data_IF_918475644263
#
_entry.id   IF_918475644263
#
_cell.length_a   1.000
_cell.length_b   1.000
_cell.length_c   1.000
_cell.angle_alpha   90.00
_cell.angle_beta   90.00
_cell.angle_gamma   90.00
#
_symmetry.space_group_name_H-M   'P 1'
#
loop_
_entity.id
_entity.type
_entity.pdbx_description
1 polymer ?
#
# COMPACT_ATOMS: atom_id res chain seq x y z
N UNK A 1 17.12 -35.55 -4.07
CA UNK A 1 17.76 -34.69 -4.74
C UNK A 1 16.14 -33.85 -5.42
N UNK A 2 14.90 -34.55 -5.61
CA UNK A 2 13.60 -34.31 -5.94
C UNK A 2 13.33 -32.89 -5.12
N UNK A 3 12.98 -33.29 -3.97
CA UNK A 3 12.57 -31.94 -2.71
C UNK A 3 13.49 -30.67 -2.81
N UNK A 4 14.42 -30.45 -3.32
CA UNK A 4 14.74 -29.29 -3.55
C UNK A 4 14.89 -28.68 -4.86
N UNK A 5 14.44 -28.93 -6.28
CA UNK A 5 13.58 -28.63 -6.97
C UNK A 5 12.09 -28.22 -7.01
N UNK A 6 11.59 -28.54 -6.24
CA UNK A 6 9.66 -28.48 -5.73
C UNK A 6 9.88 -27.42 -4.78
N UNK A 7 10.97 -27.12 -3.94
CA UNK A 7 10.97 -25.90 -2.99
C UNK A 7 11.39 -24.53 -3.94
N UNK A 8 12.30 -24.43 -4.83
CA UNK A 8 12.70 -23.71 -5.49
C UNK A 8 11.09 -23.27 -6.63
N UNK A 9 10.64 -24.24 -6.85
CA UNK A 9 9.37 -23.75 -8.00
C UNK A 9 8.19 -23.09 -7.16
N UNK A 10 8.29 -23.67 -5.87
CA UNK A 10 7.22 -22.88 -4.78
C UNK A 10 7.22 -21.99 -4.56
N UNK A 11 8.65 -21.72 -4.23
CA UNK A 11 8.68 -19.89 -4.30
C UNK A 11 8.62 -18.79 -5.06
N UNK A 12 9.02 -19.58 -6.58
CA UNK A 12 8.74 -18.79 -7.33
C UNK A 12 7.26 -18.31 -7.78
N UNK A 13 6.54 -19.55 -7.78
CA UNK A 13 5.37 -19.62 -8.15
C UNK A 13 4.64 -18.72 -6.85
N UNK A 14 5.12 -18.87 -5.71
CA UNK A 14 4.49 -17.64 -4.67
C UNK A 14 4.87 -16.35 -4.73
N UNK A 15 6.35 -16.23 -5.54
CA UNK A 15 6.61 -14.66 -6.15
C UNK A 15 5.29 -14.37 -7.05
N UNK A 16 5.60 -15.19 -7.94
CA UNK A 16 4.27 -15.14 -9.03
C UNK A 16 2.79 -14.46 -8.71
N UNK A 17 2.46 -14.76 -7.15
CA UNK A 17 1.27 -14.66 -6.26
C UNK A 17 1.15 -12.93 -6.01
N UNK A 18 2.28 -12.77 -4.93
CA UNK A 18 2.31 -11.70 -4.59
C UNK A 18 2.48 -10.38 -6.12
N UNK A 19 3.34 -10.73 -6.50
CA UNK A 19 3.16 -10.07 -8.21
C UNK A 19 2.51 -9.85 -8.85
N UNK A 20 1.27 -10.74 -8.94
CA UNK A 20 0.02 -10.31 -9.04
C UNK A 20 -0.97 -9.65 -8.42
N UNK A 21 -0.75 -9.74 -7.29
CA UNK A 21 -1.44 -9.17 -6.19
C UNK A 21 -1.36 -7.60 -5.89
N UNK A 22 0.14 -7.17 -5.92
CA UNK A 22 0.79 -6.06 -5.69
C UNK A 22 0.55 -5.04 -7.14
N UNK A 23 0.43 -5.62 -8.08
CA UNK A 23 -0.29 -5.00 -9.15
C UNK A 23 -1.87 -4.48 -9.30
N UNK A 24 -2.23 -5.38 -8.28
CA UNK A 24 -3.81 -5.10 -8.24
C UNK A 24 -4.19 -4.58 -7.30
N UNK A 25 -3.23 -4.08 -6.33
CA UNK A 25 -3.31 -3.30 -5.36
C UNK A 25 -3.12 -2.18 -5.38
N UNK A 26 -2.00 -1.88 -6.54
CA UNK A 26 -1.49 -0.44 -7.04
C UNK A 26 -2.01 0.10 -7.70
N UNK A 27 -3.15 -0.48 -8.35
CA UNK A 27 -4.17 0.09 -9.25
C UNK A 27 -5.35 0.28 -8.60
N UNK A 28 -5.80 -0.19 -8.17
CA UNK A 28 -7.07 0.51 -6.99
C UNK A 28 -6.74 1.02 -6.08
N UNK A 29 -5.17 0.76 -5.04
CA UNK A 29 -4.69 2.56 -4.69
C UNK A 29 -4.16 3.24 -4.69
N UNK A 30 -3.92 3.55 -6.30
CA UNK A 30 -2.81 4.87 -6.27
C UNK A 30 -3.99 5.27 -7.86
N UNK A 31 -3.94 4.44 -8.62
CA UNK A 31 -4.82 4.75 -9.88
C UNK A 31 -6.31 5.03 -10.14
N UNK A 32 -7.15 4.18 -9.64
CA UNK A 32 -8.14 4.19 -9.80
C UNK A 32 -8.81 5.68 -9.42
N UNK A 33 -8.93 6.32 -8.44
CA UNK A 33 -8.81 7.59 -7.79
C UNK A 33 -8.40 8.67 -8.96
N UNK A 34 -7.60 8.55 -10.01
CA UNK A 34 -7.27 9.20 -10.82
C UNK A 34 -8.26 9.11 -12.64
N UNK A 35 -8.55 8.08 -12.00
CA UNK A 35 -9.95 7.38 -13.03
C UNK A 35 -11.17 8.27 -12.93
N UNK A 36 -11.56 8.25 -11.75
CA UNK A 36 -12.63 8.82 -10.71
C UNK A 36 -12.68 10.29 -11.40
N UNK A 37 -11.35 11.08 -10.90
CA UNK A 37 -11.52 12.19 -10.95
C UNK A 37 -11.09 12.98 -12.52
N UNK A 38 -10.63 11.80 -13.25
CA UNK A 38 -10.38 12.85 -14.83
C UNK A 38 -11.40 12.39 -15.81
N UNK A 39 -11.62 11.10 -15.77
CA UNK A 39 -12.31 10.35 -16.80
C UNK A 39 -14.14 9.83 -16.06
N UNK A 40 -14.43 9.39 -14.82
CA UNK A 40 -15.75 8.95 -14.98
C UNK A 40 -16.81 10.23 -14.60
N UNK A 41 -16.18 11.05 -14.30
CA UNK A 41 -17.40 12.63 -14.39
C UNK A 41 -16.76 13.31 -15.11
N UNK A 42 -17.21 13.63 -15.79
CA UNK A 42 -17.01 14.93 -17.68
C UNK A 42 -18.50 15.16 -17.86
N UNK A 43 -19.04 15.85 -17.44
CA UNK A 43 -20.29 16.09 -17.92
C UNK A 43 -19.87 18.13 -18.66
N UNK A 44 -21.25 18.56 -18.75
CA UNK A 44 -20.84 19.67 -19.10
C UNK A 44 -21.34 20.21 -17.82
N UNK A 45 -21.60 20.19 -16.53
CA UNK A 45 -21.84 20.09 -15.23
C UNK A 45 -20.68 20.56 -14.38
N UNK A 46 -19.47 21.11 -14.28
CA UNK A 46 -18.21 21.22 -13.70
C UNK A 46 -18.93 20.93 -11.88
N UNK A 47 -19.78 21.09 -11.47
CA UNK A 47 -20.22 21.17 -10.10
C UNK A 47 -20.83 20.11 -9.51
N UNK A 48 -21.74 19.41 -10.68
CA UNK A 48 -22.37 18.33 -10.43
C UNK A 48 -20.86 17.27 -10.37
N UNK A 49 -20.04 18.07 -10.93
CA UNK A 49 -18.91 16.66 -11.68
C UNK A 49 -18.36 16.78 -10.58
N UNK A 50 -18.05 17.66 -9.67
CA UNK A 50 -17.34 17.69 -8.52
C UNK A 50 -18.30 17.13 -7.14
N UNK A 51 -19.65 17.58 -6.93
CA UNK A 51 -20.36 16.92 -6.18
C UNK A 51 -20.58 15.37 -6.48
N UNK A 52 -20.43 14.64 -7.42
CA UNK A 52 -20.09 13.15 -7.16
C UNK A 52 -18.90 12.57 -7.09
N UNK A 53 -18.15 13.37 -7.59
CA UNK A 53 -16.64 13.05 -7.15
C UNK A 53 -16.18 12.98 -5.48
N UNK A 54 -17.04 14.34 -4.97
CA UNK A 54 -17.15 14.24 -3.19
C UNK A 54 -17.51 12.62 -3.06
N UNK A 55 -18.90 12.60 -3.03
CA UNK A 55 -19.75 11.35 -2.75
C UNK A 55 -18.84 9.96 -2.98
N UNK A 56 -18.08 9.81 -4.16
CA UNK A 56 -17.52 8.90 -4.57
C UNK A 56 -16.11 8.41 -3.48
N UNK A 57 -15.50 9.61 -3.44
CA UNK A 57 -14.69 9.57 -2.89
C UNK A 57 -14.72 9.31 -0.90
N UNK A 58 -15.78 9.72 -0.67
CA UNK A 58 -16.31 9.52 0.54
C UNK A 58 -16.86 8.10 0.94
N UNK A 59 -17.68 7.43 -0.22
CA UNK A 59 -17.96 5.53 -0.09
C UNK A 59 -16.85 5.28 0.02
N UNK A 60 -15.89 5.57 -0.80
CA UNK A 60 -14.02 5.02 -1.13
C UNK A 60 -13.25 4.55 0.38
N UNK A 61 -13.27 6.14 1.05
CA UNK A 61 -12.83 6.25 2.36
C UNK A 61 -13.62 5.53 3.38
N UNK A 62 -14.83 5.36 3.65
CA UNK A 62 -15.81 4.72 4.51
C UNK A 62 -15.61 3.29 4.65
N UNK A 63 -15.59 2.86 3.31
CA UNK A 63 -15.29 1.60 2.94
C UNK A 63 -14.37 0.95 3.44
N UNK A 64 -12.88 1.59 2.90
CA UNK A 64 -11.56 1.28 3.63
C UNK A 64 -11.42 1.15 4.50
N UNK A 65 -12.28 2.18 5.46
CA UNK A 65 -12.06 2.51 7.30
C UNK A 65 -12.57 0.63 7.50
N UNK A 66 -14.07 0.75 7.06
CA UNK A 66 -14.60 -0.30 7.74
C UNK A 66 -14.28 -1.87 7.03
N UNK A 67 -13.27 -1.90 5.98
CA UNK A 67 -12.45 -3.20 5.95
C UNK A 67 -11.71 -3.18 7.34
N UNK A 68 -11.02 -2.24 7.60
CA UNK A 68 -9.88 -2.59 8.98
C UNK A 68 -10.79 -3.41 9.96
N UNK A 69 -12.23 -3.13 9.96
CA UNK A 69 -12.70 -4.00 10.88
C UNK A 69 -13.26 -5.21 9.87
N UNK A 70 -13.77 -5.42 9.18
CA UNK A 70 -13.82 -6.80 8.10
C UNK A 70 -12.91 -7.86 8.69
N UNK A 71 -11.52 -7.16 8.28
CA UNK A 71 -10.49 -8.14 8.23
C UNK A 71 -10.38 -9.11 9.09
N UNK A 72 -10.14 -9.08 10.20
CA UNK A 72 -10.24 -10.39 11.67
C UNK A 72 -11.46 -10.88 11.01
N UNK A 73 -12.07 -10.78 11.20
CA UNK A 73 -13.64 -11.64 10.51
C UNK A 73 -13.55 -12.69 9.35
N UNK A 74 -12.84 -11.81 8.57
CA UNK A 74 -12.27 -13.08 7.28
C UNK A 74 -11.23 -13.86 7.69
N UNK A 75 -10.04 -13.44 8.33
CA UNK A 75 -8.95 -14.52 8.94
C UNK A 75 -9.85 -15.67 9.61
N UNK A 76 -10.43 -15.32 10.64
CA UNK A 76 -11.45 -16.39 11.04
C UNK A 76 -12.04 -17.13 10.51
N UNK A 77 -12.66 -16.69 9.24
CA UNK A 77 -13.75 -17.53 8.10
C UNK A 77 -12.53 -18.39 7.48
N UNK A 78 -11.28 -17.39 7.33
CA UNK A 78 -10.42 -18.49 6.37
C UNK A 78 -9.64 -19.57 7.35
N UNK A 79 -9.47 -19.45 8.28
CA UNK A 79 -9.18 -20.31 9.27
C UNK A 79 -9.70 -21.33 9.75
N UNK A 80 -11.53 -21.53 9.32
CA UNK A 80 -11.79 -22.14 9.53
C UNK A 80 -12.28 -23.18 8.05
N UNK A 81 -12.09 -22.87 7.55
CA UNK A 81 -11.90 -23.04 6.00
C UNK A 81 -11.45 -24.51 5.66
N UNK A 82 -11.66 -25.72 5.58
CA UNK A 82 -11.44 -27.30 4.90
C UNK A 82 -11.69 -27.41 3.61
N UNK A 83 -10.92 -27.51 3.05
CA UNK A 83 -11.09 -28.11 1.34
C UNK A 83 -9.90 -28.83 0.88
N UNK A 84 -9.93 -29.89 -0.01
CA UNK A 84 -9.35 -30.67 -0.96
C UNK A 84 -8.17 -29.87 -1.04
N UNK A 85 -8.59 -28.54 -1.25
CA UNK A 85 -7.60 -27.59 -2.03
C UNK A 85 -6.12 -27.37 -0.95
N UNK A 86 -6.62 -27.49 0.02
CA UNK A 86 -5.72 -26.60 1.09
C UNK A 86 -7.06 -25.28 1.92
N UNK A 87 -6.63 -24.35 2.96
CA UNK A 87 -7.47 -23.56 3.56
C UNK A 87 -7.40 -22.09 3.19
N UNK A 88 -6.12 -21.61 2.48
CA UNK A 88 -5.91 -20.76 1.99
C UNK A 88 -6.11 -20.22 0.58
N UNK A 89 -5.40 -21.67 0.01
CA UNK A 89 -6.02 -21.54 -1.76
C UNK A 89 -7.10 -21.07 -2.51
N UNK A 90 -8.79 -21.47 -2.25
CA UNK A 90 -9.47 -21.41 -2.25
C UNK A 90 -9.97 -19.91 -2.08
N UNK A 91 -9.64 -19.36 -0.92
CA UNK A 91 -9.60 -17.54 -1.07
C UNK A 91 -8.63 -16.65 -2.17
N UNK A 92 -7.55 -17.12 -2.58
CA UNK A 92 -6.44 -16.74 -3.33
C UNK A 92 -7.52 -16.51 -4.42
N UNK A 93 -7.80 -17.92 -4.83
CA UNK A 93 -8.07 -17.95 -6.07
C UNK A 93 -9.30 -17.90 -6.79
N UNK A 94 -10.12 -17.88 -5.67
CA UNK A 94 -11.73 -17.41 -5.54
C UNK A 94 -11.66 -16.02 -5.56
N UNK A 95 -11.00 -15.04 -4.80
CA UNK A 95 -10.56 -13.63 -4.40
C UNK A 95 -9.99 -13.11 -5.30
N UNK A 96 -8.84 -13.52 -5.90
CA UNK A 96 -8.09 -12.86 -7.49
C UNK A 96 -9.25 -12.82 -8.83
N UNK A 97 -9.92 -13.76 -8.34
CA UNK A 97 -11.27 -13.66 -9.95
C UNK A 97 -12.00 -12.82 -9.53
N UNK A 98 -12.93 -12.77 -8.57
CA UNK A 98 -14.38 -11.93 -8.11
C UNK A 98 -13.59 -10.14 -8.02
N UNK A 99 -12.89 -10.50 -7.04
CA UNK A 99 -11.92 -8.95 -7.29
C UNK A 99 -11.35 -8.43 -9.01
N UNK A 100 -10.71 -9.07 -10.02
CA UNK A 100 -10.56 -8.42 -10.78
C UNK A 100 -11.78 -8.24 -11.97
N UNK A 101 -12.85 -9.28 -11.66
CA UNK A 101 -14.16 -8.78 -12.50
C UNK A 101 -14.47 -7.68 -11.94
N UNK A 102 -14.79 -7.33 -10.88
CA UNK A 102 -15.36 -6.28 -10.11
C UNK A 102 -14.57 -5.19 -10.37
N UNK A 103 -12.82 -5.31 -10.38
CA UNK A 103 -12.33 -3.77 -10.44
C UNK A 103 -12.55 -3.52 -12.07
N UNK A 104 -12.92 -4.56 -12.99
CA UNK A 104 -13.01 -4.54 -13.98
C UNK A 104 -13.80 -3.35 -14.11
N UNK A 105 -15.66 -3.71 -13.72
CA UNK A 105 -16.63 -3.22 -13.71
C UNK A 105 -16.54 -1.74 -13.46
N UNK A 106 -15.53 -1.60 -12.21
CA UNK A 106 -15.73 -0.27 -11.27
C UNK A 106 -15.00 0.62 -12.52
N UNK A 107 -14.27 -0.03 -13.41
CA UNK A 107 -13.19 1.12 -14.77
C UNK A 107 -14.48 1.46 -15.63
N UNK A 108 -15.52 1.25 -15.26
CA UNK A 108 -16.65 2.09 -16.55
C UNK A 108 -17.91 2.74 -15.83
N UNK A 109 -18.39 3.48 -16.54
CA UNK A 109 -19.82 4.06 -16.38
C UNK A 109 -20.66 3.62 -16.15
N UNK A 110 -20.93 2.40 -16.12
CA UNK A 110 -22.37 1.31 -16.10
C UNK A 110 -23.29 1.56 -17.46
N UNK A 111 -22.53 1.82 -18.18
CA UNK A 111 -23.19 1.94 -19.83
C UNK A 111 -23.88 3.65 -19.59
N UNK A 112 -23.22 4.34 -19.29
CA UNK A 112 -23.81 6.22 -19.18
C UNK A 112 -24.61 6.36 -18.06
N UNK A 113 -24.51 5.67 -17.03
CA UNK A 113 -25.45 5.94 -15.79
C UNK A 113 -24.86 6.99 -14.52
N UNK A 114 -23.64 7.08 -15.06
CA UNK A 114 -23.25 8.62 -14.47
C UNK A 114 -23.56 10.13 -14.77
N UNK A 115 -24.01 9.96 -15.84
CA UNK A 115 -25.31 10.80 -16.51
C UNK A 115 -26.53 10.71 -16.60
N UNK A 116 -27.08 9.34 -16.91
CA UNK A 116 -28.43 9.23 -17.30
C UNK A 116 -29.38 9.26 -15.78
N UNK A 117 -28.65 8.43 -14.83
CA UNK A 117 -29.02 8.17 -13.71
C UNK A 117 -27.82 8.37 -12.50
N UNK A 118 -27.30 9.20 -11.96
CA UNK A 118 -26.15 9.31 -11.17
C UNK A 118 -26.42 8.93 -9.29
N UNK A 119 -27.82 8.93 -8.99
CA UNK A 119 -27.87 8.21 -7.95
C UNK A 119 -27.93 6.87 -7.77
N UNK A 120 -28.09 6.16 -8.60
CA UNK A 120 -28.67 4.61 -9.66
C UNK A 120 -27.03 4.45 -9.44
N UNK A 121 -26.07 5.02 -9.87
CA UNK A 121 -25.11 4.66 -10.28
C UNK A 121 -23.84 4.53 -8.70
N UNK A 122 -24.32 5.51 -8.28
CA UNK A 122 -23.32 5.52 -6.46
C UNK A 122 -24.04 4.54 -6.08
N UNK A 123 -25.39 4.24 -6.29
CA UNK A 123 -25.70 2.31 -5.31
C UNK A 123 -24.76 1.09 -6.16
N UNK A 124 -25.01 1.33 -7.28
CA UNK A 124 -24.15 -0.03 -7.85
C UNK A 124 -22.75 0.07 -7.42
N UNK A 125 -22.09 1.44 -7.95
CA UNK A 125 -20.99 1.88 -7.20
C UNK A 125 -20.54 0.64 -5.56
N UNK A 126 -21.29 1.52 -4.76
CA UNK A 126 -20.78 0.85 -3.67
C UNK A 126 -21.14 -0.25 -3.30
N UNK A 127 -21.90 -0.91 -3.96
CA UNK A 127 -22.08 -2.43 -3.72
C UNK A 127 -20.84 -2.97 -4.20
N UNK A 128 -20.83 -2.43 -5.60
CA UNK A 128 -19.36 -3.55 -6.62
C UNK A 128 -18.31 -3.17 -5.94
N UNK A 129 -17.78 -2.18 -5.35
CA UNK A 129 -16.78 -1.93 -4.17
C UNK A 129 -16.64 -2.63 -3.48
N UNK A 130 -17.80 -2.97 -2.53
CA UNK A 130 -17.38 -3.47 -1.45
C UNK A 130 -17.61 -4.90 -1.58
N UNK A 131 -18.25 -5.33 -2.86
CA UNK A 131 -17.94 -6.98 -3.02
C UNK A 131 -15.87 -6.72 -3.29
N UNK A 132 -15.77 -5.90 -4.21
CA UNK A 132 -14.47 -5.96 -4.36
C UNK A 132 -13.26 -5.97 -3.41
N UNK A 133 -14.01 -4.83 -2.45
CA UNK A 133 -12.99 -5.03 -0.86
C UNK A 133 -12.88 -6.00 -0.35
N UNK A 134 -14.12 -6.97 -0.24
CA UNK A 134 -14.16 -7.68 1.05
C UNK A 134 -13.44 -8.89 -0.08
N UNK A 135 -13.44 -9.50 -0.91
CA UNK A 135 -12.42 -10.15 -2.04
C UNK A 135 -11.79 -9.80 -2.23
N UNK A 136 -10.85 -9.13 -2.56
CA UNK A 136 -9.83 -8.45 -2.30
C UNK A 136 -8.58 -9.00 -1.02
N UNK A 137 -9.27 -8.22 0.43
CA UNK A 137 -9.02 -8.17 1.37
C UNK A 137 -8.84 -9.80 2.12
N UNK A 138 -10.23 -10.80 1.83
CA UNK A 138 -9.91 -12.10 1.79
C UNK A 138 -8.69 -12.90 1.16
N UNK A 139 -8.29 -12.10 -0.28
CA UNK A 139 -7.04 -12.94 -0.90
C UNK A 139 -5.97 -12.36 -0.03
N UNK A 140 -6.38 -11.13 0.35
CA UNK A 140 -4.77 -10.52 0.90
C UNK A 140 -4.21 -11.26 2.34
N UNK A 141 -5.77 -11.60 3.00
CA UNK A 141 -4.84 -12.22 4.42
C UNK A 141 -4.57 -13.46 4.05
N UNK A 142 -5.56 -14.26 3.28
CA UNK A 142 -5.04 -15.43 2.86
C UNK A 142 -3.65 -15.63 2.18
N UNK A 143 -3.08 -14.66 1.42
CA UNK A 143 -1.72 -14.94 0.48
C UNK A 143 -0.25 -15.00 1.72
N UNK A 144 -0.96 -14.18 2.61
CA UNK A 144 0.21 -13.65 3.73
C UNK A 144 0.32 -14.58 4.55
N UNK A 145 -1.37 -15.36 5.35
CA UNK A 145 -1.16 -15.88 5.89
C UNK A 145 -0.63 -17.72 5.61
N UNK A 146 -0.34 -17.79 4.43
CA UNK A 146 -0.29 -19.37 3.94
C UNK A 146 1.47 -19.24 4.21
N UNK A 147 2.41 -18.21 4.05
CA UNK A 147 3.90 -18.68 4.14
C UNK A 147 3.98 -19.65 4.94
N UNK A 148 3.40 -19.23 6.71
CA UNK A 148 3.84 -21.02 7.58
C UNK A 148 3.13 -21.91 7.22
N UNK A 149 1.85 -22.03 6.30
CA UNK A 149 1.77 -23.65 5.98
C UNK A 149 1.97 -24.00 4.61
N UNK A 150 3.24 -23.12 4.28
CA UNK A 150 4.39 -24.03 3.15
C UNK A 150 5.28 -24.49 3.63
N UNK A 151 5.53 -24.38 4.63
CA UNK A 151 6.95 -25.55 5.23
C UNK A 151 6.70 -25.23 6.93
N UNK A 152 7.24 -26.39 7.90
CA UNK A 152 7.76 -26.55 9.01
C UNK A 152 9.24 -25.65 9.24
N UNK A 153 9.97 -25.35 8.42
CA UNK A 153 11.39 -24.71 8.35
C UNK A 153 11.16 -23.30 8.66
N UNK A 154 11.82 -22.92 9.87
CA UNK A 154 11.64 -21.41 10.29
C UNK A 154 12.39 -20.58 8.44
N UNK A 155 13.65 -20.75 8.52
CA UNK A 155 14.70 -20.86 7.32
C UNK A 155 14.09 -20.29 5.61
N UNK A 156 13.32 -22.09 5.97
CA UNK A 156 12.94 -21.84 4.76
C UNK A 156 11.31 -20.50 4.42
N UNK A 157 10.62 -20.44 5.39
CA UNK A 157 9.43 -19.64 5.25
C UNK A 157 10.29 -17.99 5.78
N UNK A 158 11.28 -17.60 6.52
CA UNK A 158 12.28 -17.00 5.95
C UNK A 158 12.61 -16.25 4.02
N UNK A 159 13.15 -16.99 4.06
CA UNK A 159 13.16 -17.45 2.23
C UNK A 159 11.90 -16.78 1.69
N UNK A 160 10.86 -17.89 1.50
CA UNK A 160 9.49 -17.68 0.78
C UNK A 160 9.46 -16.34 1.12
N UNK A 161 8.58 -15.34 2.14
CA UNK A 161 9.11 -14.43 2.26
C UNK A 161 9.32 -13.32 1.96
N UNK A 162 10.78 -13.82 2.24
CA UNK A 162 11.82 -12.65 1.27
C UNK A 162 11.52 -12.35 0.12
N UNK A 163 11.77 -13.78 -0.88
CA UNK A 163 10.95 -13.75 -2.25
C UNK A 163 10.03 -13.32 -2.69
N UNK A 164 8.83 -13.63 -1.91
CA UNK A 164 7.60 -13.01 -2.08
C UNK A 164 6.74 -11.46 -2.08
N UNK A 165 7.93 -11.17 -1.07
CA UNK A 165 8.45 -9.52 -0.97
C UNK A 165 9.20 -9.04 -2.35
N UNK A 166 9.97 -9.62 -2.73
CA UNK A 166 10.67 -9.25 -4.02
C UNK A 166 9.88 -9.36 -5.53
N UNK A 167 8.74 -10.18 -5.31
CA UNK A 167 8.12 -10.22 -6.07
C UNK A 167 6.57 -9.12 -6.13
N UNK A 168 6.34 -8.88 -4.83
CA UNK A 168 5.44 -7.26 -4.51
C UNK A 168 5.73 -6.54 -5.02
N UNK A 169 7.30 -6.13 -4.44
CA UNK A 169 7.69 -4.90 -4.71
C UNK A 169 7.75 -5.21 -6.79
N UNK A 170 8.16 -6.16 -7.40
CA UNK A 170 8.24 -5.50 -8.78
C UNK A 170 6.64 -5.53 -9.27
N UNK A 171 5.98 -6.17 -8.95
CA UNK A 171 4.25 -6.44 -9.40
C UNK A 171 3.99 -4.69 -9.09
N UNK A 172 4.08 -4.38 -8.04
CA UNK A 172 3.19 -2.54 -7.83
C UNK A 172 4.49 -1.70 -8.62
N UNK A 173 5.81 -2.06 -9.05
CA UNK A 173 5.96 -0.79 -9.57
C UNK A 173 5.72 -1.20 -11.20
N UNK A 174 5.62 -2.37 -11.79
CA UNK A 174 5.71 -2.62 -12.86
C UNK A 174 4.03 -1.71 -13.28
N UNK A 175 2.74 -2.08 -12.65
CA UNK A 175 1.69 -0.69 -12.74
C UNK A 175 2.28 0.65 -13.52
N UNK A 176 3.38 1.22 -12.40
CA UNK A 176 3.61 2.61 -12.46
C UNK A 176 4.39 2.65 -13.78
N UNK A 177 4.94 1.92 -14.41
CA UNK A 177 5.44 1.57 -15.71
C UNK A 177 4.84 1.49 -16.93
N UNK A 178 3.73 0.60 -16.59
CA UNK A 178 2.51 0.61 -17.51
C UNK A 178 1.58 1.56 -18.20
N UNK A 179 0.94 1.95 -16.63
CA UNK A 179 -0.41 2.07 -16.80
C UNK A 179 -0.75 3.58 -18.13
N UNK A 180 0.16 4.84 -17.92
CA UNK A 180 -0.45 4.78 -19.27
C UNK A 180 0.39 4.87 -20.27
N UNK A 181 1.28 4.05 -20.55
CA UNK A 181 1.00 3.74 -21.74
C UNK A 181 -0.21 2.68 -22.57
N UNK A 182 -0.15 1.44 -21.36
CA UNK A 182 -1.22 1.14 -21.87
C UNK A 182 -2.96 1.70 -21.77
N UNK A 183 -2.96 2.62 -21.27
CA UNK A 183 -4.04 3.50 -20.87
C UNK A 183 -4.13 4.54 -22.48
N UNK A 184 -3.45 4.97 -22.74
CA UNK A 184 -3.49 5.73 -23.77
C UNK A 184 -3.40 5.14 -25.21
N UNK A 185 -2.57 3.69 -25.20
CA UNK A 185 -2.70 2.81 -26.17
C UNK A 185 -4.22 2.55 -26.62
N UNK A 186 -5.12 2.41 -26.06
CA UNK A 186 -6.61 1.71 -25.88
C UNK A 186 -7.54 2.80 -25.93
N UNK A 187 -6.88 4.02 -25.70
CA UNK A 187 -7.81 4.98 -25.74
C UNK A 187 -8.41 5.47 -27.13
N UNK A 188 -9.73 6.12 -27.62
CA UNK A 188 -9.68 6.49 -28.78
C UNK A 188 -9.68 7.71 -28.25
N UNK A 189 -9.83 8.26 -27.47
CA UNK A 189 -9.24 10.26 -27.15
C UNK A 189 -8.38 10.04 -25.92
N UNK A 190 -7.08 10.79 -26.31
CA UNK A 190 -6.03 10.90 -24.85
C UNK A 190 -6.43 11.80 -24.16
N UNK A 191 -7.83 12.76 -24.06
CA UNK A 191 -7.77 13.90 -23.22
C UNK A 191 -7.15 14.84 -22.67
N UNK A 192 -5.96 15.32 -23.30
CA UNK A 192 -4.82 15.63 -22.59
C UNK A 192 -3.98 14.99 -21.94
N UNK A 193 -3.56 13.36 -22.37
CA UNK A 193 -2.78 12.52 -21.73
C UNK A 193 -3.54 12.09 -20.38
N UNK A 194 -5.05 12.08 -19.78
CA UNK A 194 -5.27 11.73 -18.91
C UNK A 194 -5.70 9.70 -19.57
N UNK A 195 -5.68 9.64 -21.13
CA UNK A 195 -6.43 8.53 -21.32
C UNK A 195 -8.48 8.62 -21.50
N UNK A 196 -8.84 7.80 -22.03
CA UNK A 196 -10.53 7.51 -21.84
C UNK A 196 -11.09 6.69 -21.26
N UNK A 197 -12.34 6.66 -20.76
CA UNK A 197 -12.84 4.97 -20.28
C UNK A 197 -12.00 4.04 -20.89
N UNK A 198 -12.39 3.74 -21.96
CA UNK A 198 -11.77 2.72 -22.93
C UNK A 198 -10.43 2.35 -22.69
N UNK A 199 -9.53 3.07 -22.55
CA UNK A 199 -8.32 3.06 -22.00
C UNK A 199 -8.04 2.49 -20.44
N UNK A 200 -8.96 2.88 -19.85
CA UNK A 200 -8.70 2.56 -18.42
C UNK A 200 -9.25 0.96 -17.87
N UNK A 201 -10.61 0.72 -18.82
CA UNK A 201 -11.09 -0.49 -18.77
C UNK A 201 -9.87 -1.29 -19.28
N UNK A 202 -9.78 -1.13 -20.47
CA UNK A 202 -8.74 -2.10 -20.82
C UNK A 202 -7.50 -2.15 -19.97
N UNK A 203 -6.74 -1.70 -19.10
CA UNK A 203 -5.94 -1.19 -18.11
C UNK A 203 -6.35 -2.22 -16.85
N UNK A 204 -7.58 -1.88 -16.79
CA UNK A 204 -8.13 -2.93 -15.35
C UNK A 204 -8.41 -4.30 -15.76
N UNK A 205 -8.72 -4.19 -17.00
CA UNK A 205 -8.88 -6.22 -17.86
C UNK A 205 -7.29 -6.70 -17.81
N UNK A 206 -6.64 -5.86 -17.87
CA UNK A 206 -4.85 -6.51 -18.20
C UNK A 206 -4.33 -6.93 -16.48
N UNK A 207 -4.58 -5.68 -15.88
CA UNK A 207 -3.82 -5.95 -14.71
C UNK A 207 -4.67 -6.76 -13.79
N UNK A 208 -6.09 -7.32 -14.17
CA UNK A 208 -6.51 -8.00 -12.82
C UNK A 208 -6.77 -9.63 -13.50
N UNK A 209 -6.22 -9.10 -15.04
CA UNK A 209 -5.60 -10.78 -15.94
C UNK A 209 -4.73 -10.99 -15.22
N UNK A 210 -3.61 -10.09 -15.32
CA UNK A 210 -2.01 -10.07 -14.52
C UNK A 210 -1.96 -10.65 -13.16
N UNK A 211 -2.88 -10.39 -12.07
CA UNK A 211 -3.18 -10.39 -10.62
C UNK A 211 -4.19 -11.93 -10.54
N UNK A 212 -4.89 -12.33 -11.69
CA UNK A 212 -5.45 -13.95 -11.66
C UNK A 212 -4.53 -15.16 -12.00
N UNK A 213 -3.69 -14.19 -13.00
CA UNK A 213 -2.84 -15.49 -13.48
C UNK A 213 -1.80 -15.97 -12.56
N UNK A 214 -1.38 -14.51 -11.46
CA UNK A 214 -0.11 -14.84 -11.10
C UNK A 214 -0.98 -15.91 -9.23
N UNK A 215 -2.59 -15.76 -9.20
CA UNK A 215 -2.98 -16.46 -7.84
C UNK A 215 -3.13 -18.20 -8.67
N UNK A 216 -3.64 -17.83 -9.94
CA UNK A 216 -3.36 -19.63 -10.52
C UNK A 216 -1.60 -20.08 -10.29
N UNK A 217 -1.09 -19.68 -10.73
CA UNK A 217 0.51 -20.26 -10.70
C UNK A 217 0.71 -20.41 -9.03
N UNK A 218 0.19 -19.44 -8.49
CA UNK A 218 0.09 -19.81 -6.96
C UNK A 218 -0.33 -20.41 -6.02
N UNK A 219 -1.67 -21.27 -6.79
CA UNK A 219 -2.48 -22.17 -6.52
C UNK A 219 -2.31 -23.55 -6.97
N UNK A 220 -1.46 -23.42 -8.31
CA UNK A 220 -1.13 -25.17 -8.86
C UNK A 220 0.25 -24.84 -9.02
N UNK A 221 1.08 -24.22 -8.33
CA UNK A 221 2.44 -24.17 -8.05
C UNK A 221 3.06 -24.68 -6.48
N UNK A 222 1.58 -23.95 -5.42
CA UNK A 222 2.26 -24.24 -4.07
C UNK A 222 1.69 -25.58 -3.66
N UNK A 223 2.14 -25.63 -2.15
CA UNK A 223 1.28 -27.11 -1.60
C UNK A 223 1.73 -27.32 0.24
N UNK A 224 0.28 -26.62 0.50
CA UNK A 224 0.03 -26.63 1.92
C UNK A 224 0.25 -27.70 2.78
N UNK A 225 0.79 -27.47 3.71
CA UNK A 225 1.23 -28.87 4.73
C UNK A 225 0.16 -28.57 5.98
N UNK A 226 -0.66 -29.33 5.89
CA UNK A 226 -1.90 -29.50 6.78
C UNK A 226 -1.29 -30.14 8.35
N UNK A 227 -1.44 -29.71 9.62
CA UNK A 227 -0.38 -29.64 10.61
C UNK A 227 -1.80 -29.54 11.97
N UNK A 228 -1.88 -30.73 12.94
CA UNK A 228 -2.64 -30.58 13.94
C UNK A 228 -2.48 -29.68 15.16
N UNK A 229 -0.70 -29.16 14.84
CA UNK A 229 -0.47 -28.03 15.89
C UNK A 229 -0.98 -27.02 15.63
N UNK A 230 -1.85 -26.43 14.28
CA UNK A 230 -2.28 -25.31 14.25
C UNK A 230 -3.66 -25.22 14.82
N UNK A 231 -4.16 -26.12 14.32
CA UNK A 231 -5.79 -26.26 15.64
C UNK A 231 -6.39 -25.40 16.95
N UNK A 232 -4.36 -25.33 17.47
CA UNK A 232 -5.07 -24.51 18.56
C UNK A 232 -4.31 -23.28 18.90
N UNK A 233 -4.70 -22.20 17.87
CA UNK A 233 -4.44 -21.25 17.86
C UNK A 233 -5.16 -20.60 18.53
N UNK A 234 -5.13 -19.75 19.54
CA UNK A 234 -5.97 -19.14 19.90
C UNK A 234 -6.43 -17.45 19.19
N UNK A 235 -7.71 -16.90 19.19
CA UNK A 235 -8.41 -16.02 18.33
C UNK A 235 -7.65 -14.69 18.40
N UNK A 236 -6.64 -14.45 17.73
CA UNK A 236 -6.12 -13.21 17.92
C UNK A 236 -7.67 -11.58 17.52
N UNK A 237 -8.12 -11.43 18.64
CA UNK A 237 -9.50 -10.48 18.23
C UNK A 237 -8.81 -9.05 18.20
N UNK A 238 -9.41 -8.23 17.23
CA UNK A 238 -9.57 -6.68 17.20
C UNK A 238 -9.25 -6.11 18.75
N UNK A 239 -10.12 -6.72 19.40
CA UNK A 239 -9.77 -6.19 20.50
C UNK A 239 -8.82 -6.01 21.09
N UNK A 240 -7.84 -7.41 20.83
CA UNK A 240 -6.90 -7.67 21.79
C UNK A 240 -5.47 -6.99 21.01
N UNK A 241 -5.95 -7.00 19.49
CA UNK A 241 -4.76 -6.23 19.46
C UNK A 241 -4.71 -4.35 19.69
N UNK A 242 -5.77 -3.71 20.01
CA UNK A 242 -6.34 -2.79 20.82
C UNK A 242 -5.73 -2.55 22.32
N UNK A 243 -6.10 -3.63 22.69
CA UNK A 243 -5.25 -3.89 24.13
C UNK A 243 -4.17 -3.66 24.38
N UNK A 244 -3.32 -4.52 23.24
CA UNK A 244 -1.79 -4.40 23.44
C UNK A 244 -1.59 -3.30 22.78
N UNK A 245 -2.09 -2.50 21.77
CA UNK A 245 -1.45 -1.39 21.21
C UNK A 245 -1.95 -0.39 22.07
N UNK A 246 -2.58 0.12 23.47
CA UNK A 246 -2.98 0.63 24.27
C UNK A 246 -1.73 0.81 25.66
N UNK A 247 -1.54 -0.60 25.74
CA UNK A 247 -0.52 -0.57 26.98
C UNK A 247 0.86 -0.70 26.35
N UNK A 248 1.33 -1.09 25.27
CA UNK A 248 2.24 -1.06 24.81
C UNK A 248 2.69 0.14 24.09
N UNK A 249 3.08 1.49 25.34
CA UNK A 249 3.55 2.74 24.72
C UNK A 249 4.08 3.03 23.40
N UNK A 250 5.60 2.69 23.13
CA UNK A 250 6.36 2.58 22.28
C UNK A 250 5.59 2.00 20.95
N UNK A 251 5.36 0.98 20.85
CA UNK A 251 4.37 0.25 19.69
C UNK A 251 3.35 1.64 19.25
N UNK A 252 2.40 2.07 20.48
CA UNK A 252 1.27 2.85 20.34
C UNK A 252 1.99 3.99 19.64
N UNK A 253 2.90 5.18 20.34
CA UNK A 253 3.57 6.38 19.60
C UNK A 253 4.35 6.29 18.26
N UNK A 254 5.19 4.53 17.97
CA UNK A 254 5.78 4.26 17.05
C UNK A 254 4.48 4.19 15.88
N UNK A 255 3.49 3.64 16.25
CA UNK A 255 2.01 3.50 15.19
C UNK A 255 1.71 5.07 14.52
N UNK A 256 1.75 5.87 15.50
CA UNK A 256 0.99 6.95 15.75
C UNK A 256 1.85 8.28 14.32
N UNK A 257 3.31 8.04 15.24
CA UNK A 257 4.25 8.66 14.17
C UNK A 257 4.11 8.24 12.54
N UNK A 258 4.15 7.05 12.21
CA UNK A 258 4.08 5.98 11.27
C UNK A 258 2.92 7.02 10.64
N UNK A 259 2.27 6.61 10.66
CA UNK A 259 0.93 6.85 10.36
C UNK A 259 0.97 8.15 9.62
N UNK A 260 1.03 9.47 10.71
CA UNK A 260 0.93 10.93 10.35
C UNK A 260 2.23 10.75 8.86
N UNK A 261 3.21 9.90 9.00
CA UNK A 261 4.10 10.58 7.88
C UNK A 261 3.88 9.61 6.79
N UNK A 262 3.31 8.36 6.63
CA UNK A 262 2.46 7.50 6.15
C UNK A 262 1.18 8.30 4.96
N UNK A 263 0.48 9.24 5.87
CA UNK A 263 0.02 9.56 5.19
C UNK A 263 0.39 10.93 4.09
N UNK A 264 0.98 11.77 4.66
CA UNK A 264 2.12 12.64 3.75
C UNK A 264 2.73 11.73 2.92
N UNK A 265 3.57 10.83 2.63
CA UNK A 265 4.20 9.84 1.69
C UNK A 265 3.11 10.12 0.50
N UNK A 266 2.11 9.26 1.18
CA UNK A 266 0.96 8.39 0.21
C UNK A 266 0.04 10.16 -0.68
N UNK A 267 0.12 11.22 -0.19
CA UNK A 267 -0.40 12.19 -0.68
C UNK A 267 0.53 12.33 -1.77
N UNK A 268 2.10 12.30 -2.19
CA UNK A 268 3.07 12.86 -3.17
C UNK A 268 2.73 11.33 -3.94
N UNK A 269 2.81 10.38 -3.35
CA UNK A 269 2.93 9.37 -4.28
C UNK A 269 1.45 9.17 -5.03
N UNK A 270 0.23 9.23 -4.63
CA UNK A 270 -0.60 9.69 -5.50
C UNK A 270 -0.64 10.52 -6.43
N UNK A 271 -0.22 11.72 -6.17
CA UNK A 271 -0.30 13.07 -7.03
C UNK A 271 0.59 12.98 -8.18
N UNK A 272 1.39 12.06 -8.09
CA UNK A 272 2.63 12.33 -8.99
C UNK A 272 2.28 12.01 -10.34
N UNK A 273 1.37 11.21 -11.16
CA UNK A 273 0.50 11.30 -11.67
C UNK A 273 -0.21 12.66 -12.60
N UNK A 274 -1.20 12.73 -11.53
CA UNK A 274 -1.99 14.00 -11.78
C UNK A 274 -0.50 15.14 -12.36
N UNK A 275 0.79 15.27 -11.74
CA UNK A 275 1.95 16.01 -12.41
C UNK A 275 2.05 16.15 -13.18
N UNK A 276 2.48 14.86 -13.78
CA UNK A 276 2.86 14.57 -15.18
C UNK A 276 1.39 14.50 -16.23
N UNK A 277 -0.03 14.61 -16.00
CA UNK A 277 -0.75 14.88 -17.04
C UNK A 277 -1.05 16.31 -16.80
N UNK A 278 -1.04 17.03 -15.68
CA UNK A 278 -1.65 18.53 -15.81
C UNK A 278 -0.84 19.64 -15.19
N UNK A 279 0.40 19.35 -14.68
CA UNK A 279 1.71 20.57 -14.62
C UNK A 279 2.91 19.85 -16.12
N UNK A 280 3.39 18.59 -15.96
CA UNK A 280 4.25 18.76 -17.41
C UNK A 280 3.53 18.48 -18.44
N UNK A 281 2.49 18.10 -18.24
CA UNK A 281 1.40 17.47 -19.86
C UNK A 281 2.18 16.47 -20.98
N UNK A 282 2.36 15.86 -20.20
CA UNK A 282 3.11 14.48 -20.77
C UNK A 282 2.80 13.29 -19.77
N UNK A 283 1.90 12.73 -19.70
CA UNK A 283 1.83 10.97 -19.07
C UNK A 283 2.80 9.91 -18.85
N UNK A 284 3.34 10.33 -20.43
CA UNK A 284 3.71 9.28 -20.45
C UNK A 284 5.56 8.97 -19.99
N UNK A 285 5.81 10.14 -19.36
CA UNK A 285 6.93 10.16 -18.68
C UNK A 285 6.93 9.58 -17.44
N UNK A 286 5.53 9.78 -17.04
CA UNK A 286 5.45 9.14 -15.41
C UNK A 286 6.28 7.57 -15.55
N UNK A 287 5.83 6.78 -16.52
CA UNK A 287 6.98 5.09 -16.35
C UNK A 287 8.22 5.58 -16.22
N UNK A 288 8.87 6.11 -16.57
CA UNK A 288 10.43 6.69 -16.21
C UNK A 288 10.92 6.75 -14.42
N UNK A 289 9.42 7.47 -14.20
CA UNK A 289 9.66 7.66 -12.63
C UNK A 289 9.53 5.83 -11.75
N UNK A 290 8.70 5.36 -12.61
CA UNK A 290 8.18 3.83 -12.07
C UNK A 290 10.03 3.03 -12.18
N UNK A 291 10.83 3.32 -13.12
CA UNK A 291 12.07 2.42 -13.42
C UNK A 291 12.88 2.96 -12.83
N UNK A 292 12.98 4.61 -12.02
CA UNK A 292 13.62 4.75 -11.53
C UNK A 292 13.85 4.50 -9.97
N UNK A 293 12.15 4.35 -9.38
CA UNK A 293 11.78 3.95 -8.12
C UNK A 293 12.40 2.60 -8.05
N UNK A 294 12.04 1.33 -9.02
CA UNK A 294 12.59 0.41 -8.27
C UNK A 294 14.06 0.42 -8.32
N UNK A 295 14.95 0.59 -9.24
CA UNK A 295 16.33 0.75 -8.83
C UNK A 295 16.80 1.14 -7.82
N UNK A 296 16.31 2.79 -7.53
CA UNK A 296 16.61 3.55 -6.49
C UNK A 296 16.13 2.62 -4.86
N UNK A 297 15.12 2.21 -4.70
CA UNK A 297 14.18 0.93 -3.61
C UNK A 297 15.10 -0.03 -3.68
N UNK A 298 15.27 -0.95 -4.94
CA UNK A 298 16.51 -1.69 -4.53
C UNK A 298 18.04 -1.21 -3.94
N UNK A 299 18.29 -0.57 -4.10
CA UNK A 299 19.45 0.04 -3.98
C UNK A 299 19.67 0.49 -2.42
N UNK A 300 18.24 1.41 -1.88
CA UNK A 300 18.54 1.89 -0.65
C UNK A 300 18.01 0.37 0.63
N UNK A 301 17.10 -0.51 0.04
CA UNK A 301 17.52 -1.55 0.55
C UNK A 301 18.70 -2.42 0.91
N UNK A 302 19.32 -2.71 -0.36
CA UNK A 302 21.13 -3.28 -0.04
C UNK A 302 22.06 -2.45 0.92
N UNK A 303 21.71 -1.23 0.53
CA UNK A 303 22.00 -0.02 2.09
C UNK A 303 21.96 -0.12 3.03
N UNK A 304 20.89 -0.53 3.45
CA UNK A 304 20.54 -0.51 4.70
C UNK A 304 21.21 -1.51 6.14
N UNK A 305 21.62 -2.48 6.17
CA UNK A 305 22.39 -2.99 7.22
C UNK A 305 23.69 -2.76 6.96
N UNK A 306 24.36 -1.63 5.82
CA UNK A 306 25.75 -1.03 6.01
C UNK A 306 25.45 0.38 6.41
N UNK A 307 24.14 0.94 6.45
CA UNK A 307 23.90 2.27 6.98
C UNK A 307 23.64 1.93 8.48
N UNK A 308 22.84 0.92 9.23
CA UNK A 308 22.57 0.68 10.22
C UNK A 308 24.27 0.42 11.20
N UNK A 309 25.01 -0.12 10.62
CA UNK A 309 26.86 -0.43 11.44
C UNK A 309 27.25 1.30 11.70
N UNK A 310 26.69 1.73 10.60
CA UNK A 310 27.18 3.44 10.49
C UNK A 310 26.29 4.47 11.45
N UNK A 311 25.37 4.56 11.10
CA UNK A 311 24.37 5.01 11.93
C UNK A 311 23.34 4.59 12.56
N UNK A 312 22.74 5.18 13.91
CA UNK A 312 21.73 4.54 14.16
C UNK A 312 20.54 5.02 13.51
N UNK A 313 19.38 4.43 14.46
CA UNK A 313 18.21 4.34 13.20
C UNK A 313 17.63 5.38 13.39
N UNK A 314 17.77 6.10 14.30
CA UNK A 314 17.06 7.57 14.54
C UNK A 314 18.13 8.48 13.71
N UNK A 315 19.13 8.60 13.71
CA UNK A 315 19.46 9.51 12.82
C UNK A 315 19.35 9.23 11.25
N UNK A 316 19.18 8.11 10.76
CA UNK A 316 18.78 7.50 9.75
C UNK A 316 17.52 8.22 9.46
N UNK A 317 16.72 7.92 10.50
CA UNK A 317 15.22 8.27 9.70
C UNK A 317 14.94 9.61 9.85
N UNK A 318 15.77 10.08 10.75
CA UNK A 318 15.87 12.13 10.28
C UNK A 318 16.30 12.37 9.10
N UNK A 319 17.59 11.81 8.83
CA UNK A 319 18.17 12.20 7.73
C UNK A 319 17.66 11.55 5.98
N UNK A 320 16.62 10.94 6.94
CA UNK A 320 15.83 10.38 5.59
C UNK A 320 14.50 11.18 5.18
N UNK A 321 14.11 12.00 6.68
CA UNK A 321 13.06 13.39 6.61
C UNK A 321 13.19 14.43 5.82
N UNK A 322 14.47 14.77 6.02
CA UNK A 322 15.39 15.81 5.33
C UNK A 322 15.58 15.70 3.99
N UNK A 323 16.17 14.79 3.62
CA UNK A 323 16.44 13.78 2.06
C UNK A 323 15.07 14.35 1.82
N UNK A 324 13.75 13.68 2.18
CA UNK A 324 12.71 13.73 1.51
C UNK A 324 12.32 15.26 1.25
N UNK A 325 12.33 16.38 2.30
CA UNK A 325 11.75 17.14 2.30
C UNK A 325 12.66 18.25 1.22
N UNK A 326 14.04 17.95 1.05
CA UNK A 326 14.80 19.07 0.05
C UNK A 326 14.37 18.71 -1.23
N UNK A 327 14.16 17.11 -1.26
CA UNK A 327 13.33 16.64 -2.44
C UNK A 327 12.29 17.40 -2.95
N UNK A 328 11.62 17.36 -2.37
CA UNK A 328 9.77 17.89 -2.37
C UNK A 328 9.91 19.07 -3.01
N UNK A 329 11.46 20.11 -2.05
CA UNK A 329 11.75 21.53 -2.94
C UNK A 329 12.05 21.51 -3.85
N UNK A 330 13.24 20.73 -4.19
CA UNK A 330 13.23 20.57 -5.63
C UNK A 330 12.17 20.59 -6.90
N UNK A 331 11.40 19.33 -6.04
CA UNK A 331 10.15 18.75 -7.05
C UNK A 331 9.65 19.93 -7.44
N UNK A 332 8.58 20.98 -6.13
CA UNK A 332 8.04 22.13 -6.10
C UNK A 332 8.36 23.00 -7.18
N UNK A 333 10.05 23.20 -7.23
CA UNK A 333 10.97 24.36 -8.28
C UNK A 333 10.52 23.74 -9.98
N UNK A 334 10.13 22.13 -9.95
CA UNK A 334 10.20 22.01 -11.38
C UNK A 334 10.01 22.67 -12.07
N UNK A 335 8.21 22.48 -11.77
CA UNK A 335 7.27 23.56 -12.88
C UNK A 335 7.14 22.11 -13.97
N UNK A 336 7.75 23.09 -15.48
CA UNK A 336 7.06 21.80 -16.16
C UNK A 336 8.36 21.33 -17.07
N UNK A 337 9.50 21.35 -16.08
CA UNK A 337 10.39 20.82 -16.31
C UNK A 337 10.44 18.94 -15.79
N UNK A 338 10.50 18.34 -17.28
CA UNK A 338 10.62 17.18 -17.07
C UNK A 338 11.66 16.71 -16.21
N UNK A 339 12.86 16.73 -16.55
CA UNK A 339 14.04 16.18 -15.34
C UNK A 339 14.25 16.67 -14.04
N UNK A 340 13.96 17.51 -14.13
CA UNK A 340 14.06 17.93 -12.28
C UNK A 340 12.64 17.79 -11.70
N UNK A 341 11.75 17.48 -11.99
CA UNK A 341 10.51 16.54 -11.94
C UNK A 341 11.14 14.85 -11.43
N UNK A 342 11.70 14.39 -12.59
CA UNK A 342 12.07 13.56 -12.05
C UNK A 342 13.13 12.93 -10.91
N UNK A 343 13.98 14.77 -11.04
CA UNK A 343 15.40 14.28 -9.89
C UNK A 343 14.68 14.12 -8.85
N UNK A 344 13.97 15.37 -8.50
CA UNK A 344 12.42 15.92 -7.18
C UNK A 344 12.07 14.05 -6.30
N UNK A 345 11.20 13.79 -7.81
CA UNK A 345 10.52 12.54 -7.39
C UNK A 345 11.44 11.20 -6.87
N UNK A 346 12.73 11.27 -7.60
CA UNK A 346 13.26 10.25 -7.75
C UNK A 346 14.10 9.92 -5.98
N UNK A 347 14.37 11.11 -5.88
CA UNK A 347 15.56 12.05 -4.27
C UNK A 347 14.03 11.40 -3.54
N UNK A 348 13.04 11.81 -3.47
CA UNK A 348 11.69 11.87 -2.43
C UNK A 348 11.51 10.19 -2.84
N UNK A 349 11.99 9.58 -2.86
CA UNK A 349 11.26 8.19 -3.15
C UNK A 349 12.37 7.15 -2.66
N UNK A 350 13.81 7.50 -3.08
CA UNK A 350 15.01 6.96 -2.28
C UNK A 350 14.58 6.49 -0.67
N UNK A 351 14.63 7.46 0.13
CA UNK A 351 14.71 7.07 1.48
C UNK A 351 13.64 6.07 1.83
N UNK A 352 12.22 6.35 0.82
CA UNK A 352 11.30 5.50 1.55
C UNK A 352 11.62 4.20 1.95
N UNK A 353 11.97 3.06 1.47
CA UNK A 353 11.89 1.68 2.07
C UNK A 353 13.12 1.84 3.40
N UNK A 354 14.22 3.00 3.45
CA UNK A 354 14.99 3.05 4.80
C UNK A 354 13.95 3.14 5.77
N UNK A 355 13.22 4.30 5.91
CA UNK A 355 11.98 4.78 6.78
C UNK A 355 11.28 3.22 7.00
N UNK A 356 10.89 2.74 6.21
CA UNK A 356 9.91 1.55 6.37
C UNK A 356 10.69 0.14 7.07
N UNK A 357 11.92 0.41 6.80
CA UNK A 357 12.68 -0.92 7.49
C UNK A 357 12.96 -0.41 9.30
N UNK A 358 13.51 0.83 9.23
CA UNK A 358 13.45 1.52 10.95
C UNK A 358 12.05 1.04 11.35
N UNK A 359 11.11 1.49 11.12
CA UNK A 359 10.14 0.97 11.34
C UNK A 359 9.48 0.06 11.71
N UNK A 360 9.54 -0.79 11.05
CA UNK A 360 9.77 -2.36 11.09
C UNK A 360 10.10 -2.84 12.54
N UNK A 361 11.75 -2.50 11.82
CA UNK A 361 12.61 -2.89 13.31
C UNK A 361 12.15 -2.51 14.62
N UNK A 362 11.45 -1.23 14.23
CA UNK A 362 11.45 -0.69 15.61
C UNK A 362 10.05 -1.29 16.60
N UNK A 363 9.65 -1.76 15.67
CA UNK A 363 7.90 -2.24 16.12
C UNK A 363 8.27 -3.89 16.51
N UNK A 364 9.31 -4.66 15.88
CA UNK A 364 10.03 -5.44 16.07
C UNK A 364 10.72 -5.87 17.35
N UNK A 365 11.54 -4.51 17.78
CA UNK A 365 11.88 -4.40 19.48
C UNK A 365 10.98 -4.14 20.26
N UNK A 366 9.53 -3.52 19.96
CA UNK A 366 8.44 -3.45 20.34
C UNK A 366 7.69 -4.53 21.05
N UNK A 367 8.42 -5.59 20.71
CA UNK A 367 7.65 -7.21 21.47
C UNK A 367 8.55 -7.50 22.97
N UNK A 368 9.85 -6.97 22.66
CA UNK A 368 10.66 -7.46 24.22
C UNK A 368 10.22 -6.39 24.91
N UNK A 369 10.33 -5.07 24.43
CA UNK A 369 9.85 -4.24 25.38
C UNK A 369 8.43 -4.16 26.06
N UNK A 370 7.64 -4.67 25.77
CA UNK A 370 5.64 -5.83 25.49
C UNK A 370 5.64 -6.59 27.05
N UNK A 371 6.64 -7.40 26.56
CA UNK A 371 6.97 -8.43 27.14
C UNK A 371 7.78 -8.24 28.96
N UNK A 372 8.50 -7.23 28.91
CA UNK A 372 9.06 -6.80 29.83
C UNK A 372 8.12 -6.13 30.65
N UNK A 373 7.44 -5.31 30.13
CA UNK A 373 6.10 -4.17 30.85
C UNK A 373 4.68 -5.03 30.93
N UNK A 374 4.14 -5.68 30.16
CA UNK A 374 3.03 -6.40 30.57
C UNK A 374 3.37 -8.03 31.11
N UNK A 375 4.23 -8.81 30.64
CA UNK A 375 4.85 -10.16 31.48
C UNK A 375 4.55 -10.99 30.44
N UNK A 376 3.67 -11.00 29.20
CA UNK A 376 3.46 -11.84 28.63
C UNK A 376 4.06 -11.20 27.05
N UNK A 377 4.57 -12.02 26.18
CA UNK A 377 4.85 -11.27 24.90
C UNK A 377 3.63 -12.07 23.99
N UNK A 378 3.17 -10.31 23.03
CA UNK A 378 2.44 -10.49 22.24
C UNK A 378 3.02 -10.33 20.66
N UNK A 379 3.70 -11.14 20.23
CA UNK A 379 4.81 -11.12 18.42
C UNK A 379 3.90 -10.48 17.68
N UNK A 380 2.62 -12.15 17.62
CA UNK A 380 1.90 -11.46 15.89
C UNK A 380 0.93 -10.00 16.11
N UNK A 381 0.56 -9.83 17.21
CA UNK A 381 -0.10 -8.75 17.60
C UNK A 381 0.47 -7.54 17.55
N UNK A 382 1.60 -7.24 17.99
CA UNK A 382 2.62 -6.13 17.40
C UNK A 382 3.15 -6.00 16.12
N UNK A 383 3.59 -6.98 15.07
CA UNK A 383 3.73 -7.09 13.91
C UNK A 383 2.26 -6.86 13.00
N UNK A 384 1.28 -7.29 13.51
CA UNK A 384 -0.24 -6.87 12.78
C UNK A 384 -0.32 -5.15 12.96
N UNK A 385 0.73 -4.39 13.71
CA UNK A 385 0.00 -2.75 13.74
C UNK A 385 0.40 -2.49 12.40
N UNK A 386 1.59 -2.78 11.81
CA UNK A 386 2.45 -2.19 10.82
C UNK A 386 1.22 -2.06 9.60
N UNK A 387 0.88 -3.19 9.27
CA UNK A 387 -0.23 -3.04 7.83
C UNK A 387 -1.33 -2.56 8.08
N UNK A 388 -1.97 -2.69 9.36
CA UNK A 388 -2.88 -1.84 9.80
C UNK A 388 -2.75 -0.25 9.52
N UNK A 389 -1.69 0.01 10.09
CA UNK A 389 -1.56 1.79 9.81
C UNK A 389 -1.11 1.93 8.50
N UNK A 390 -1.18 0.77 7.53
CA UNK A 390 -0.39 1.27 5.85
C UNK A 390 -1.75 0.97 5.21
N UNK A 391 -2.68 0.22 5.55
CA UNK A 391 -4.01 0.69 5.48
C UNK A 391 -5.10 1.55 5.58
N UNK A 392 -4.83 1.88 6.82
CA UNK A 392 -5.39 3.67 7.05
C UNK A 392 -4.66 4.52 6.76
N UNK A 393 -3.57 4.75 6.79
CA UNK A 393 -2.60 5.94 5.61
C UNK A 393 -3.25 5.82 4.81
N UNK A 394 -3.28 4.76 3.67
CA UNK A 394 -3.49 4.70 2.45
C UNK A 394 -5.48 5.43 2.08
N UNK A 395 -5.97 4.69 3.07
CA UNK A 395 -7.68 4.82 3.10
C UNK A 395 -7.75 6.40 3.49
N UNK A 396 -7.47 6.51 4.56
CA UNK A 396 -7.25 8.25 4.63
C UNK A 396 -6.25 9.53 3.37
N UNK A 397 -5.35 8.96 2.82
CA UNK A 397 -4.78 9.70 1.81
C UNK A 397 -5.82 9.15 0.51
N UNK A 398 -6.46 8.58 0.65
CA UNK A 398 -7.46 8.31 -0.89
C UNK A 398 -8.58 9.48 -0.89
N UNK A 399 -9.14 9.36 0.45
CA UNK A 399 -10.07 10.50 0.36
C UNK A 399 -9.65 12.15 0.08
N UNK A 400 -8.07 12.14 0.79
CA UNK A 400 -7.78 13.67 0.88
C UNK A 400 -7.54 14.01 -0.80
N UNK A 401 -7.09 12.83 -1.67
CA UNK A 401 -6.86 13.24 -2.96
C UNK A 401 -7.86 13.15 -3.67
N UNK A 402 -9.33 12.73 -3.61
CA UNK A 402 -10.13 12.63 -4.46
C UNK A 402 -10.62 14.33 -4.03
N UNK A 403 -10.90 14.74 -2.65
CA UNK A 403 -11.00 16.25 -2.46
C UNK A 403 -10.12 17.29 -2.60
N UNK A 404 -8.78 16.77 -2.90
CA UNK A 404 -7.56 17.74 -3.10
C UNK A 404 -7.61 17.85 -4.74
N UNK A 405 -7.82 16.78 -5.64
CA UNK A 405 -7.77 17.17 -6.70
C UNK A 405 -9.03 17.88 -7.38
N UNK A 406 -10.58 17.98 -6.69
CA UNK A 406 -11.73 18.91 -6.73
C UNK A 406 -11.36 20.45 -6.76
N UNK A 407 -10.46 20.54 -4.87
CA UNK A 407 -9.91 21.54 -5.09
C UNK A 407 -8.83 22.59 -5.77
N UNK A 408 -7.62 21.34 -6.29
CA UNK A 408 -7.15 22.15 -7.47
C UNK A 408 -7.48 22.37 -8.94
N UNK A 409 -8.16 21.89 -8.64
CA UNK A 409 -9.57 21.76 -10.55
C UNK A 409 -8.88 20.88 -11.20
N UNK A 410 -8.14 19.73 -10.69
CA UNK A 410 -7.42 18.57 -11.76
C UNK A 410 -8.96 17.21 -11.41
N UNK A 411 -9.64 17.66 -12.39
CA UNK A 411 -11.02 16.78 -12.57
C UNK A 411 -10.81 17.11 -14.20
N UNK A 412 -12.23 15.92 -14.47
CA UNK A 412 -12.14 15.76 -16.00
C UNK A 412 -12.28 17.24 -16.72
N UNK A 413 -11.93 17.16 -18.15
CA UNK A 413 -12.04 18.05 -18.59
C UNK A 413 -10.78 19.25 -18.90
N UNK A 414 -10.14 19.16 -17.51
CA UNK A 414 -9.21 20.09 -17.14
C UNK A 414 -8.01 19.38 -18.58
N UNK A 415 -7.43 20.43 -18.71
CA UNK A 415 -5.92 20.45 -19.46
C UNK A 415 -4.93 21.34 -18.89
N UNK A 416 -3.76 20.42 -19.23
CA UNK A 416 -2.33 21.38 -18.87
C UNK A 416 -2.10 22.78 -19.11
N UNK A 417 -3.03 23.31 -20.17
CA UNK A 417 -3.06 24.41 -20.74
C UNK A 417 -4.20 25.50 -19.64
N UNK A 418 -4.82 24.75 -19.01
CA UNK A 418 -6.31 24.98 -18.50
C UNK A 418 -5.85 25.66 -16.47
N UNK A 419 -4.87 25.26 -16.12
CA UNK A 419 -4.41 25.63 -14.99
C UNK A 419 -4.18 27.07 -14.47
N UNK A 420 -4.98 27.22 -13.54
CA UNK A 420 -4.22 28.70 -13.62
C UNK A 420 -3.78 28.86 -12.33
N UNK A 421 -2.97 29.75 -11.85
CA UNK A 421 -1.96 30.37 -10.65
C UNK A 421 -2.21 30.00 -9.55
N UNK A 422 -3.78 29.83 -9.35
CA UNK A 422 -3.96 29.98 -8.26
C UNK A 422 -4.49 28.48 -8.43
N UNK A 423 -4.77 27.95 -8.85
CA UNK A 423 -4.80 26.23 -9.12
C UNK A 423 -3.47 25.57 -9.06
N UNK A 424 -2.05 26.05 -9.22
CA UNK A 424 -0.99 25.89 -9.40
C UNK A 424 -0.34 26.14 -7.59
N UNK A 425 -0.60 27.26 -7.03
CA UNK A 425 -0.78 27.74 -5.52
C UNK A 425 -1.02 26.57 -5.11
N UNK A 426 -2.19 26.14 -5.29
CA UNK A 426 -3.23 24.60 -4.24
C UNK A 426 -2.67 24.05 -4.73
N UNK A 427 -2.24 23.64 -5.39
CA UNK A 427 -1.28 22.09 -5.93
C UNK A 427 -0.11 22.03 -5.14
N UNK A 428 0.76 23.33 -4.83
CA UNK A 428 1.39 23.43 -4.22
C UNK A 428 1.76 22.73 -2.79
N UNK A 429 0.32 23.74 -2.37
CA UNK A 429 0.08 23.23 -0.97
C UNK A 429 -0.39 22.07 -0.63
N UNK A 430 -1.32 21.16 -1.24
CA UNK A 430 -1.50 20.01 -1.31
C UNK A 430 -0.06 18.83 -1.38
N UNK A 431 0.87 19.30 -2.30
CA UNK A 431 1.16 17.90 -2.63
C UNK A 431 2.52 18.40 -2.27
N UNK A 432 2.57 19.29 -2.44
CA UNK A 432 4.70 19.20 -1.64
C UNK A 432 4.66 20.31 -0.20
N UNK A 433 3.38 20.99 0.67
CA UNK A 433 3.88 21.43 1.56
C UNK A 433 3.14 20.72 2.73
N UNK A 434 1.83 20.10 2.42
CA UNK A 434 1.24 19.37 3.32
C UNK A 434 2.03 18.27 3.80
N UNK A 435 2.20 17.56 2.71
CA UNK A 435 3.54 16.55 3.34
C UNK A 435 4.77 16.63 4.14
N UNK A 436 5.26 17.90 3.80
CA UNK A 436 6.46 18.20 4.44
C UNK A 436 6.17 18.46 5.87
N UNK A 437 4.90 18.94 6.28
CA UNK A 437 4.40 19.19 7.43
C UNK A 437 3.95 17.88 8.19
N UNK A 438 3.34 16.98 7.54
CA UNK A 438 2.87 15.75 8.15
C UNK A 438 4.27 14.87 8.04
N UNK A 439 5.66 14.81 7.60
CA UNK A 439 6.58 14.33 7.88
C UNK A 439 7.34 15.04 9.07
N UNK A 440 7.41 15.96 9.46
CA UNK A 440 7.95 16.61 10.65
C UNK A 440 7.07 16.81 12.05
N UNK A 441 5.79 16.80 11.81
CA UNK A 441 4.57 16.20 12.51
C UNK A 441 4.86 14.52 13.00
N UNK A 442 4.96 13.49 11.77
CA UNK A 442 5.65 12.69 12.40
C UNK A 442 6.94 12.04 12.68
N UNK A 443 7.76 13.05 12.76
CA UNK A 443 9.17 12.88 13.17
C UNK A 443 9.21 13.39 14.52
N UNK A 444 8.56 14.59 14.77
CA UNK A 444 8.62 15.28 16.19
C UNK A 444 8.11 14.16 16.91
N UNK A 445 6.59 13.28 16.50
CA UNK A 445 6.03 12.17 17.69
C UNK A 445 7.52 11.16 17.94
N UNK A 446 8.09 10.95 16.59
CA UNK A 446 9.22 10.22 17.01
C UNK A 446 10.06 10.42 17.96
N UNK A 447 10.58 11.78 17.51
CA UNK A 447 11.66 12.09 18.35
C UNK A 447 11.36 12.07 20.18
N UNK A 448 9.88 12.98 20.49
CA UNK A 448 9.22 13.13 21.58
C UNK A 448 8.95 11.58 22.60
N UNK A 449 8.42 10.71 21.94
CA UNK A 449 7.71 9.85 22.63
C UNK A 449 8.58 8.48 22.20
N UNK A 450 8.67 7.88 21.13
CA UNK A 450 9.50 6.91 20.70
C UNK A 450 11.40 6.41 21.19
N UNK A 451 11.20 6.25 22.65
CA UNK A 451 12.18 6.30 23.52
C UNK A 451 13.08 4.89 23.21
N UNK A 452 12.40 3.94 22.37
CA UNK A 452 13.04 2.44 22.15
C UNK A 452 14.40 3.07 21.31
N UNK A 453 15.53 2.85 21.23
CA UNK A 453 16.27 2.83 20.63
C UNK A 453 17.37 1.30 20.34
N UNK A 454 18.21 1.23 20.41
CA UNK A 454 18.95 -0.11 19.82
C UNK A 454 20.14 -0.50 20.88
N UNK A 455 20.15 0.66 21.83
CA UNK A 455 20.78 0.24 23.20
C UNK A 455 19.77 0.15 24.50
N UNK A 456 18.84 0.73 24.16
CA UNK A 456 17.65 0.61 25.13
C UNK A 456 17.23 -0.72 24.87
N UNK A 457 16.78 -1.33 23.38
CA UNK A 457 16.53 -2.40 23.62
C UNK A 457 17.57 -4.11 24.04
N UNK A 458 18.86 -3.34 23.77
CA UNK A 458 19.31 -4.50 24.11
C UNK A 458 19.67 -4.40 25.68
N UNK A 459 19.57 -3.21 26.79
CA UNK A 459 19.41 -3.15 27.50
C UNK A 459 18.26 -4.01 28.35
N UNK A 460 16.82 -3.91 27.36
CA UNK A 460 15.86 -4.94 27.78
C UNK A 460 16.06 -6.34 27.82
N UNK A 461 16.54 -6.44 26.43
CA UNK A 461 17.26 -8.27 26.31
C UNK A 461 17.88 -8.77 27.54
N UNK A 462 18.78 -8.29 27.78
CA UNK A 462 19.88 -8.30 28.91
C UNK A 462 18.93 -8.97 30.34
N UNK A 463 17.88 -7.78 30.70
CA UNK A 463 17.12 -7.51 31.82
C UNK A 463 15.78 -9.17 31.72
N UNK A 464 15.05 -9.14 30.71
CA UNK A 464 14.64 -10.50 30.01
C UNK A 464 15.53 -11.67 29.96
N UNK A 465 16.51 -12.00 29.62
CA UNK A 465 17.54 -13.15 30.06
C UNK A 465 17.89 -13.37 31.20
N UNK A 466 18.01 -12.45 32.13
CA UNK A 466 18.31 -12.19 33.60
C UNK A 466 17.00 -12.97 34.36
N UNK A 467 15.97 -12.44 34.05
CA UNK A 467 14.60 -12.93 34.91
C UNK A 467 14.36 -14.18 34.56
N UNK A 468 14.44 -14.42 33.11
CA UNK A 468 14.82 -16.10 33.03
C UNK A 468 15.44 -16.87 33.65
N UNK A 469 16.81 -16.71 33.82
CA UNK A 469 17.82 -17.38 34.55
C UNK A 469 17.04 -17.44 35.70
N UNK A 470 16.94 -16.72 35.98
CA UNK A 470 16.11 -16.20 37.91
C UNK A 470 15.60 -16.89 38.45
N UNK A 471 14.40 -17.29 37.33
CA UNK A 471 12.87 -18.31 37.45
C UNK A 471 13.75 -20.00 36.99
N UNK A 472 14.29 -20.11 36.48
CA UNK A 472 14.71 -21.45 36.15
C UNK A 472 15.94 -22.13 37.25
N UNK A 473 16.71 -21.31 38.14
CA UNK A 473 17.59 -21.83 39.15
C UNK A 473 16.39 -21.62 40.65
#
# INVERSE_FOLDING_TARGET
>A
MSNGKNRIWQRIAYACGTFGHDVFYAMIGTYFMIFVTSNLFNSDNPTNDAYMIGIVTTIILVLRIAELFVDPFIGNIIDKTKTRWGRFKPWVLGGAVIAAVTLAILFTDFGGLTVSNPTLYLIIFAIVYFIMDIFYSAKDVAIWSMIPALSFDSHEREITATIARIGSVFGGQLVTVIVMPVVLYFSINQNGGAGDPTGWFAFACIGGGIATLGAIILGLGTHEQDNALRENKEDTSAKDVLKVLTKNDQLLWMAIAYLVYGIGINIVNNFNLYYFIYVIGDATKFSILGVINTVIGLLAVAAFPILTTKFSRRKLFFSSIAVMTAALVIYAMSGTNVTLALIGAGLFALPQPLVFLIVLMTITDSVEYGQLKLGHRDEAVCLCVRPLVDKFAGAVSSGIIGLAAIWVGMTGGASASGLTADNMMRLQIIMFAAPIVFMAIGGLIYRAKVTLTEQEHARIVEELEEKWESMNK
#
